data_IF_955641555229
#
_entry.id   IF_955641555229
#
_cell.length_a   1.000
_cell.length_b   1.000
_cell.length_c   1.000
_cell.angle_alpha   90.00
_cell.angle_beta   90.00
_cell.angle_gamma   90.00
#
_symmetry.space_group_name_H-M   'P 1'
#
loop_
_entity.id
_entity.type
_entity.pdbx_description
1 polymer ?
#
# COMPACT_ATOMS: atom_id res chain seq x y z
N UNK A 1 -21.85 23.27 -100.70
CA UNK A 1 -22.10 22.31 -102.04
C UNK A 1 -22.52 21.12 -102.30
N UNK A 2 -23.42 20.43 -101.63
CA UNK A 2 -23.05 19.05 -101.01
C UNK A 2 -23.59 17.89 -102.06
N UNK A 3 -22.63 16.77 -102.23
CA UNK A 3 -22.92 16.19 -103.62
C UNK A 3 -23.39 15.19 -102.89
N UNK A 4 -24.61 14.67 -103.84
CA UNK A 4 -25.48 13.26 -103.31
C UNK A 4 -25.30 12.58 -104.64
N UNK A 5 -24.15 11.90 -103.68
CA UNK A 5 -23.73 10.10 -104.98
C UNK A 5 -22.58 9.61 -104.18
N UNK A 6 -22.97 8.07 -103.78
CA UNK A 6 -21.90 7.23 -102.71
C UNK A 6 -20.39 7.49 -103.37
N UNK A 7 -19.68 8.70 -102.28
CA UNK A 7 -17.81 8.70 -102.66
C UNK A 7 -18.07 9.37 -100.94
N UNK A 8 -15.94 9.23 -100.89
CA UNK A 8 -15.79 9.64 -100.03
C UNK A 8 -15.34 10.95 -100.14
N UNK A 9 -16.20 11.93 -99.31
CA UNK A 9 -15.68 13.25 -98.97
C UNK A 9 -14.36 13.60 -98.34
N UNK A 10 -13.38 14.36 -98.95
CA UNK A 10 -12.43 14.84 -97.97
C UNK A 10 -12.70 16.06 -97.60
N UNK A 11 -12.81 16.77 -96.31
CA UNK A 11 -12.65 17.68 -96.17
C UNK A 11 -11.31 17.71 -95.26
N UNK A 12 -10.50 18.56 -95.64
CA UNK A 12 -9.34 19.45 -94.36
C UNK A 12 -9.89 20.41 -93.53
N UNK A 13 -9.90 19.78 -92.42
CA UNK A 13 -10.45 20.46 -91.25
C UNK A 13 -8.95 20.24 -90.21
N UNK A 14 -8.75 21.89 -89.66
CA UNK A 14 -7.30 21.83 -89.21
C UNK A 14 -7.83 21.80 -87.83
N UNK A 15 -8.24 20.46 -86.93
CA UNK A 15 -8.22 20.56 -85.78
C UNK A 15 -7.05 20.55 -85.05
N UNK A 16 -6.37 21.78 -84.80
CA UNK A 16 -5.31 22.04 -83.54
C UNK A 16 -5.47 21.83 -82.49
N UNK A 17 -5.37 21.03 -82.24
CA UNK A 17 -4.98 20.13 -80.46
C UNK A 17 -4.60 20.67 -79.68
N UNK A 18 -5.08 22.00 -79.07
CA UNK A 18 -4.08 22.58 -78.10
C UNK A 18 -4.28 21.59 -76.93
N UNK A 19 -2.67 21.28 -76.51
CA UNK A 19 -2.37 20.00 -75.29
C UNK A 19 -2.93 21.74 -74.25
N UNK A 20 -3.82 21.43 -73.07
CA UNK A 20 -4.46 22.07 -71.99
C UNK A 20 -2.76 22.32 -71.49
N UNK A 21 -2.57 23.55 -70.97
CA UNK A 21 -1.16 23.64 -70.00
C UNK A 21 -1.44 22.33 -68.81
N UNK A 22 -0.47 21.70 -69.04
CA UNK A 22 -0.01 20.55 -67.92
C UNK A 22 -0.69 21.30 -66.20
N UNK A 23 -1.54 21.11 -65.73
CA UNK A 23 -1.53 21.37 -64.39
C UNK A 23 -0.46 21.00 -63.20
N UNK A 24 0.19 21.84 -62.84
CA UNK A 24 1.26 21.28 -62.26
C UNK A 24 1.46 20.30 -61.37
N UNK A 25 1.54 19.21 -61.43
CA UNK A 25 1.89 18.31 -60.61
C UNK A 25 2.02 18.80 -58.76
N UNK A 26 0.81 18.46 -57.83
CA UNK A 26 1.09 18.39 -56.57
C UNK A 26 1.43 17.20 -55.80
N UNK A 27 2.38 17.18 -54.74
CA UNK A 27 3.17 16.24 -54.35
C UNK A 27 2.38 16.38 -53.22
N UNK A 28 2.21 14.70 -52.94
CA UNK A 28 1.76 14.40 -51.72
C UNK A 28 2.71 13.30 -50.60
N UNK A 29 3.04 14.11 -49.42
CA UNK A 29 4.19 13.42 -48.89
C UNK A 29 3.66 13.09 -47.70
N UNK A 30 3.98 11.56 -47.07
CA UNK A 30 3.73 11.03 -45.98
C UNK A 30 4.76 11.18 -44.91
N UNK A 31 4.61 11.45 -43.68
CA UNK A 31 5.16 11.98 -42.80
C UNK A 31 5.16 11.14 -41.24
N UNK A 32 6.38 10.22 -40.77
CA UNK A 32 6.22 9.97 -39.74
C UNK A 32 6.78 11.21 -38.55
N UNK A 33 6.05 11.47 -37.70
CA UNK A 33 6.77 12.69 -36.51
C UNK A 33 6.05 12.67 -35.03
N UNK A 34 6.84 12.76 -34.60
CA UNK A 34 6.09 12.82 -32.99
C UNK A 34 4.80 13.30 -32.50
N UNK A 35 4.14 13.24 -31.63
CA UNK A 35 2.66 13.26 -31.01
C UNK A 35 2.90 14.71 -30.61
N UNK A 36 2.03 15.77 -31.05
CA UNK A 36 2.14 16.86 -29.82
C UNK A 36 2.88 17.95 -30.28
N UNK A 37 3.81 18.12 -31.25
CA UNK A 37 4.86 18.65 -31.09
C UNK A 37 4.09 20.61 -30.93
N UNK A 38 5.07 21.52 -30.67
CA UNK A 38 4.75 22.90 -30.59
C UNK A 38 4.74 23.66 -31.92
N UNK A 39 4.27 24.28 -32.33
CA UNK A 39 4.15 25.07 -33.30
C UNK A 39 5.37 25.61 -33.50
N UNK A 40 6.15 26.07 -34.59
CA UNK A 40 7.35 27.27 -35.24
C UNK A 40 7.32 28.54 -34.51
N UNK A 41 5.89 28.73 -34.50
CA UNK A 41 5.66 30.18 -32.94
C UNK A 41 5.98 30.13 -31.90
N UNK A 42 6.11 29.06 -31.41
CA UNK A 42 5.88 28.28 -30.20
C UNK A 42 4.38 28.67 -29.28
N UNK A 43 3.41 29.30 -30.31
CA UNK A 43 1.90 29.37 -29.47
C UNK A 43 1.35 28.41 -29.98
N UNK A 44 1.39 26.89 -28.55
CA UNK A 44 0.09 25.88 -28.38
C UNK A 44 1.05 24.70 -29.55
N UNK A 45 -0.27 23.81 -29.47
CA UNK A 45 0.20 22.55 -30.15
C UNK A 45 -0.38 22.42 -31.79
N UNK A 46 0.78 21.74 -32.29
CA UNK A 46 0.95 22.04 -34.42
C UNK A 46 -0.12 20.81 -34.39
N UNK A 47 -1.23 21.22 -34.91
CA UNK A 47 -2.20 20.92 -35.23
C UNK A 47 -2.03 19.39 -36.23
N UNK A 48 -1.64 19.03 -36.96
CA UNK A 48 -1.23 18.07 -37.89
C UNK A 48 -0.24 17.00 -37.19
N UNK A 49 0.34 17.19 -35.43
CA UNK A 49 0.65 16.02 -35.07
C UNK A 49 -0.33 15.97 -34.13
N UNK A 50 -1.72 16.68 -33.90
CA UNK A 50 -2.93 15.27 -33.50
C UNK A 50 -2.93 14.17 -33.73
N UNK A 51 -3.26 13.24 -32.63
CA UNK A 51 -3.57 11.81 -32.79
C UNK A 51 -4.60 11.48 -33.48
N UNK A 52 -5.64 12.73 -33.36
CA UNK A 52 -7.11 12.64 -34.27
C UNK A 52 -7.04 13.10 -35.67
N UNK A 53 -5.75 14.01 -35.85
CA UNK A 53 -5.02 14.35 -37.29
C UNK A 53 -4.85 13.24 -38.52
N UNK A 54 -4.24 12.37 -37.88
CA UNK A 54 -3.51 11.40 -38.29
C UNK A 54 -4.13 10.65 -39.79
N UNK A 55 -3.24 9.98 -40.88
CA UNK A 55 -4.26 9.96 -41.84
C UNK A 55 -5.09 11.10 -42.94
N UNK A 56 -5.31 12.53 -42.42
CA UNK A 56 -5.66 13.71 -42.85
C UNK A 56 -4.78 14.49 -43.51
N UNK A 57 -5.25 15.01 -45.17
CA UNK A 57 -4.30 15.36 -45.99
C UNK A 57 -4.26 16.89 -45.46
N UNK A 58 -3.61 17.34 -45.26
CA UNK A 58 -3.05 18.94 -45.38
C UNK A 58 -2.57 19.93 -46.73
N UNK A 59 -3.14 20.44 -46.85
CA UNK A 59 -2.53 21.20 -48.53
C UNK A 59 -1.97 22.42 -47.18
N UNK A 60 -0.38 22.45 -47.92
CA UNK A 60 0.45 23.29 -47.41
C UNK A 60 0.79 24.23 -48.52
N UNK A 61 0.91 25.40 -48.14
CA UNK A 61 1.61 26.33 -49.47
C UNK A 61 2.97 27.35 -49.13
N UNK A 62 3.54 27.10 -47.82
CA UNK A 62 4.50 27.40 -47.19
C UNK A 62 5.69 26.66 -46.46
N UNK A 63 7.12 27.20 -46.42
CA UNK A 63 7.45 26.47 -45.33
C UNK A 63 6.77 26.89 -44.03
N UNK A 64 6.71 28.36 -43.84
CA UNK A 64 6.07 28.54 -42.43
C UNK A 64 4.99 28.03 -42.11
N UNK A 65 3.60 27.33 -42.57
CA UNK A 65 2.49 26.98 -42.93
C UNK A 65 2.86 25.37 -42.42
N UNK A 66 4.08 24.63 -42.84
CA UNK A 66 4.55 23.53 -42.57
C UNK A 66 4.72 23.62 -40.88
N UNK A 67 6.13 24.50 -40.48
CA UNK A 67 6.23 24.42 -39.35
C UNK A 67 4.88 24.87 -38.19
N UNK A 68 3.70 25.85 -38.56
CA UNK A 68 2.93 25.99 -37.98
C UNK A 68 2.12 24.80 -37.69
N UNK A 69 1.88 24.00 -39.09
CA UNK A 69 0.73 22.98 -38.88
C UNK A 69 1.46 21.96 -38.19
N UNK A 70 3.16 21.38 -38.02
CA UNK A 70 3.41 20.27 -38.09
C UNK A 70 4.85 20.25 -37.04
N UNK A 71 4.75 21.41 -36.18
CA UNK A 71 6.02 22.30 -35.63
C UNK A 71 7.93 22.11 -36.13
N UNK A 72 8.45 22.57 -36.14
CA UNK A 72 9.98 21.70 -36.51
C UNK A 72 10.30 20.72 -37.05
N UNK A 73 11.01 20.57 -38.00
CA UNK A 73 11.30 19.09 -38.14
C UNK A 73 12.39 18.98 -37.36
N UNK A 74 12.08 17.31 -36.94
CA UNK A 74 13.78 17.58 -35.81
C UNK A 74 14.81 16.11 -36.90
N UNK A 75 15.60 16.92 -36.44
CA UNK A 75 17.40 15.72 -37.26
C UNK A 75 18.00 15.71 -35.91
N UNK A 76 18.10 14.48 -34.95
CA UNK A 76 18.98 13.97 -34.03
C UNK A 76 20.59 13.95 -34.25
N UNK A 77 20.83 14.57 -33.20
CA UNK A 77 22.28 14.54 -32.83
C UNK A 77 22.92 13.78 -31.53
N UNK A 78 24.04 13.00 -31.91
CA UNK A 78 24.52 12.38 -30.54
C UNK A 78 25.23 13.21 -29.81
N UNK A 79 25.82 12.67 -28.46
CA UNK A 79 26.32 13.67 -27.29
C UNK A 79 27.51 14.41 -28.05
N UNK A 80 28.26 14.09 -28.89
CA UNK A 80 29.20 14.98 -28.72
C UNK A 80 29.10 15.97 -30.29
N UNK A 81 27.74 16.41 -30.56
CA UNK A 81 27.08 16.58 -31.68
C UNK A 81 27.05 16.48 -33.00
N UNK A 82 27.59 15.40 -33.78
CA UNK A 82 27.46 14.58 -34.58
C UNK A 82 26.15 14.38 -35.01
N UNK A 83 25.41 15.10 -36.19
CA UNK A 83 24.35 14.41 -36.63
C UNK A 83 24.37 12.97 -37.25
N UNK A 84 23.19 12.37 -36.79
CA UNK A 84 22.62 11.11 -36.74
C UNK A 84 22.34 10.54 -37.63
N UNK A 85 22.99 10.50 -39.37
CA UNK A 85 22.45 10.09 -40.57
C UNK A 85 21.88 8.72 -40.31
N UNK A 86 20.86 8.44 -40.69
CA UNK A 86 20.01 7.52 -41.46
C UNK A 86 19.74 6.49 -39.88
N UNK A 87 19.25 7.77 -38.93
CA UNK A 87 18.75 7.56 -37.75
C UNK A 87 17.08 7.30 -37.69
N UNK A 88 16.25 6.84 -37.47
CA UNK A 88 14.95 5.96 -37.51
C UNK A 88 14.02 7.20 -37.06
N UNK A 89 14.34 7.85 -36.39
CA UNK A 89 13.98 9.21 -35.56
C UNK A 89 13.52 10.53 -36.33
N UNK A 90 14.69 10.15 -36.79
CA UNK A 90 14.29 11.75 -37.89
C UNK A 90 12.94 11.57 -38.59
N UNK A 91 12.94 12.91 -38.92
CA UNK A 91 11.80 13.57 -39.16
C UNK A 91 11.78 13.65 -41.06
N UNK A 92 12.51 12.97 -41.32
CA UNK A 92 12.80 12.79 -43.19
C UNK A 92 11.67 13.05 -43.92
N UNK A 93 10.50 13.01 -43.91
CA UNK A 93 9.43 13.36 -44.62
C UNK A 93 9.16 14.76 -44.32
N UNK A 94 8.82 15.49 -42.89
CA UNK A 94 8.96 16.87 -42.56
C UNK A 94 10.16 17.50 -43.33
N UNK A 95 11.41 17.33 -43.51
CA UNK A 95 12.34 17.76 -43.89
C UNK A 95 12.56 17.61 -45.51
N UNK A 96 11.81 16.37 -45.88
CA UNK A 96 11.36 16.78 -47.46
C UNK A 96 10.27 17.67 -47.73
N UNK A 97 9.19 17.98 -47.25
CA UNK A 97 8.20 18.49 -47.33
C UNK A 97 8.29 20.12 -47.10
N UNK A 98 9.37 20.07 -45.95
CA UNK A 98 10.32 21.50 -46.10
C UNK A 98 11.25 22.01 -46.84
N UNK A 99 11.97 21.39 -47.52
CA UNK A 99 12.77 21.35 -48.77
C UNK A 99 12.16 21.71 -50.10
N UNK A 100 11.24 20.97 -50.25
CA UNK A 100 10.36 21.15 -51.40
C UNK A 100 9.22 22.28 -51.41
N UNK A 101 8.73 22.67 -49.94
CA UNK A 101 8.12 23.94 -50.57
C UNK A 101 9.14 25.36 -50.98
N UNK A 102 10.57 24.62 -50.79
CA UNK A 102 11.32 26.18 -50.85
C UNK A 102 11.49 26.08 -52.53
N UNK A 103 11.35 25.66 -53.11
CA UNK A 103 11.45 25.88 -54.39
C UNK A 103 9.74 25.24 -55.47
N UNK A 104 8.69 24.34 -55.02
CA UNK A 104 7.02 24.41 -55.09
C UNK A 104 6.07 25.58 -54.11
N UNK A 105 4.72 25.99 -54.57
CA UNK A 105 4.29 26.77 -53.98
C UNK A 105 3.10 25.91 -53.14
N UNK A 106 3.15 24.27 -53.21
CA UNK A 106 2.11 23.74 -52.76
C UNK A 106 3.00 22.23 -52.42
N UNK A 107 2.32 21.55 -51.31
CA UNK A 107 2.11 19.97 -51.29
C UNK A 107 1.49 19.94 -50.12
N UNK A 108 0.79 18.18 -50.51
CA UNK A 108 0.28 17.56 -49.48
C UNK A 108 0.81 16.85 -48.40
N UNK A 109 0.65 17.01 -46.93
CA UNK A 109 1.32 16.78 -45.93
C UNK A 109 0.38 16.04 -45.23
N UNK A 110 0.70 14.40 -45.15
CA UNK A 110 -0.27 13.58 -44.49
C UNK A 110 1.03 12.82 -43.08
N UNK A 111 0.48 13.25 -41.93
CA UNK A 111 1.02 12.68 -40.69
C UNK A 111 0.35 10.79 -40.68
N UNK A 112 1.19 9.99 -40.90
CA UNK A 112 0.93 8.76 -40.47
C UNK A 112 0.71 8.40 -38.74
N UNK A 113 -0.12 7.27 -38.94
CA UNK A 113 -0.76 6.75 -37.25
C UNK A 113 0.45 6.15 -36.98
N UNK A 114 1.84 7.21 -36.71
CA UNK A 114 3.25 6.72 -36.00
C UNK A 114 3.30 7.80 -34.97
N UNK A 115 3.76 7.93 -33.72
CA UNK A 115 4.44 8.64 -32.72
C UNK A 115 6.26 8.16 -32.43
N UNK A 116 6.58 8.79 -33.14
CA UNK A 116 8.26 8.92 -33.19
C UNK A 116 8.60 9.16 -31.83
N UNK A 117 8.17 10.18 -30.52
CA UNK A 117 8.04 10.12 -29.88
C UNK A 117 8.29 9.30 -28.92
N UNK A 118 7.42 8.01 -28.70
CA UNK A 118 7.31 6.96 -27.70
C UNK A 118 7.86 6.13 -28.02
N UNK A 119 8.93 5.98 -29.37
CA UNK A 119 9.79 4.88 -29.72
C UNK A 119 11.37 5.77 -29.43
N UNK A 120 11.67 6.82 -28.97
CA UNK A 120 12.96 6.86 -28.02
C UNK A 120 13.16 6.11 -27.44
N UNK A 121 14.62 5.35 -27.24
CA UNK A 121 14.94 4.56 -26.10
C UNK A 121 14.89 5.14 -25.03
N UNK A 122 14.05 4.25 -23.64
CA UNK A 122 13.63 4.77 -22.21
C UNK A 122 14.89 3.22 -21.65
N UNK A 123 15.46 3.76 -21.00
CA UNK A 123 16.10 3.01 -19.83
C UNK A 123 14.94 2.49 -18.87
N UNK A 124 13.96 3.09 -18.29
CA UNK A 124 13.06 2.55 -17.86
C UNK A 124 12.08 2.07 -18.50
N UNK A 125 11.34 0.58 -18.52
CA UNK A 125 10.31 0.37 -19.33
C UNK A 125 9.13 1.02 -19.20
N UNK A 126 8.47 1.41 -20.43
CA UNK A 126 7.47 1.98 -20.73
C UNK A 126 6.21 1.38 -19.72
N UNK A 127 5.70 1.67 -18.81
CA UNK A 127 4.80 1.91 -18.17
C UNK A 127 3.56 2.74 -18.18
N UNK A 128 2.59 2.55 -19.04
CA UNK A 128 1.50 3.31 -19.48
C UNK A 128 0.97 3.88 -18.30
N UNK A 129 0.82 5.32 -19.02
CA UNK A 129 -0.24 5.90 -17.69
C UNK A 129 -0.78 5.43 -16.71
N UNK A 130 -1.34 5.48 -15.27
CA UNK A 130 -2.19 4.83 -14.45
C UNK A 130 -3.78 5.29 -15.29
N UNK A 131 -4.68 4.61 -14.68
CA UNK A 131 -5.96 4.82 -15.26
C UNK A 131 -6.40 6.33 -14.77
N UNK A 132 -7.66 6.46 -14.89
CA UNK A 132 -7.89 8.29 -13.85
C UNK A 132 -8.89 7.34 -13.23
N UNK A 133 -8.45 8.05 -11.86
CA UNK A 133 -8.70 8.18 -10.16
C UNK A 133 -8.29 6.51 -9.84
N UNK A 134 -6.61 5.97 -10.38
CA UNK A 134 -6.16 4.95 -9.96
C UNK A 134 -5.93 5.73 -8.17
N UNK A 135 -5.19 4.52 -7.54
CA UNK A 135 -5.05 5.37 -6.42
C UNK A 135 -3.41 4.41 -6.14
N UNK A 136 -2.38 4.99 -5.41
CA UNK A 136 -1.23 4.45 -4.73
C UNK A 136 -1.01 5.29 -3.68
N UNK A 137 -0.97 3.85 -2.78
CA UNK A 137 -0.43 3.89 -1.48
C UNK A 137 1.02 4.17 -1.42
N UNK A 138 1.49 5.58 -1.15
CA UNK A 138 2.75 6.25 -1.07
C UNK A 138 3.17 5.85 0.59
N UNK A 139 3.55 4.42 0.42
CA UNK A 139 4.02 3.94 1.50
C UNK A 139 5.68 4.67 2.14
N UNK A 140 6.23 5.52 1.08
CA UNK A 140 7.48 6.15 1.68
C UNK A 140 7.30 7.21 2.33
N UNK A 141 6.28 7.94 2.12
CA UNK A 141 5.48 9.15 2.74
C UNK A 141 4.86 8.58 4.02
N UNK A 142 4.10 7.72 4.09
CA UNK A 142 3.31 7.07 5.14
C UNK A 142 3.64 6.96 6.50
N UNK A 143 3.39 7.69 7.55
CA UNK A 143 3.75 7.50 8.88
C UNK A 143 2.62 6.32 9.56
N UNK A 144 3.24 5.17 10.15
CA UNK A 144 2.18 4.04 10.93
C UNK A 144 2.12 3.74 11.71
N UNK A 145 2.80 4.87 12.89
CA UNK A 145 1.82 5.37 14.13
C UNK A 145 2.31 4.34 15.13
N UNK A 146 3.42 4.21 15.25
CA UNK A 146 3.65 2.48 16.20
C UNK A 146 4.82 3.26 17.33
N UNK A 147 4.32 2.89 18.44
CA UNK A 147 4.64 3.74 19.26
C UNK A 147 4.59 2.72 20.85
N UNK A 148 6.29 2.42 21.03
CA UNK A 148 6.90 1.55 22.03
C UNK A 148 7.22 1.79 23.03
N UNK A 149 6.40 1.18 24.28
CA UNK A 149 5.84 1.75 25.55
C UNK A 149 7.52 0.95 26.41
N UNK A 150 8.26 1.78 27.17
CA UNK A 150 9.25 1.37 28.17
C UNK A 150 8.57 1.31 29.13
N UNK A 151 8.29 0.16 29.98
CA UNK A 151 8.36 0.33 31.75
C UNK A 151 9.36 0.28 32.17
N UNK A 152 10.42 0.58 32.14
CA UNK A 152 11.83 1.29 32.91
C UNK A 152 11.45 2.17 34.05
N UNK A 153 11.90 2.05 35.66
CA UNK A 153 11.23 3.10 36.47
C UNK A 153 11.24 4.34 35.98
N UNK A 154 10.46 5.11 36.88
CA UNK A 154 10.19 6.92 36.11
C UNK A 154 11.73 7.43 36.46
N UNK A 155 12.23 6.93 37.62
CA UNK A 155 13.77 7.47 37.57
C UNK A 155 14.69 7.17 36.93
N UNK A 156 14.29 6.31 35.91
CA UNK A 156 15.61 5.96 34.52
C UNK A 156 15.21 6.84 33.32
N UNK A 157 16.00 7.68 32.90
CA UNK A 157 16.02 8.63 31.58
C UNK A 157 15.40 7.64 30.52
N UNK A 158 14.26 8.03 29.94
CA UNK A 158 13.32 7.50 29.06
C UNK A 158 12.19 6.41 29.59
N UNK A 159 11.95 6.54 31.15
CA UNK A 159 11.43 5.04 31.24
C UNK A 159 10.06 5.56 31.88
N UNK A 160 8.89 4.69 31.56
CA UNK A 160 7.23 5.18 31.56
C UNK A 160 6.86 6.05 30.75
N UNK A 161 7.85 5.79 29.36
CA UNK A 161 7.25 6.66 28.26
C UNK A 161 7.56 6.14 27.33
N UNK A 162 6.54 6.68 25.83
CA UNK A 162 6.61 6.11 24.48
C UNK A 162 7.33 6.47 23.45
N UNK A 163 8.15 5.72 22.79
CA UNK A 163 9.12 6.19 21.53
C UNK A 163 8.53 6.18 20.06
N UNK A 164 8.72 6.66 19.76
CA UNK A 164 7.88 6.07 18.06
C UNK A 164 8.92 5.55 16.81
N UNK A 165 8.70 4.54 16.70
CA UNK A 165 8.90 3.89 16.04
C UNK A 165 9.03 3.59 14.18
N UNK A 166 10.26 4.18 13.46
CA UNK A 166 9.68 3.72 12.08
C UNK A 166 10.33 2.71 11.63
N UNK A 167 9.23 1.81 10.96
CA UNK A 167 9.08 0.00 10.29
C UNK A 167 9.75 0.09 9.33
N UNK A 168 10.35 -0.69 8.52
CA UNK A 168 10.99 -0.73 6.89
C UNK A 168 9.76 -1.74 6.03
N UNK A 169 9.12 -0.80 5.84
CA UNK A 169 8.02 -1.10 4.66
C UNK A 169 8.56 -2.18 3.81
N UNK A 170 8.15 -3.05 3.36
CA UNK A 170 8.47 -3.82 2.40
C UNK A 170 7.25 -3.85 1.41
N UNK A 171 7.61 -3.94 -0.22
CA UNK A 171 6.95 -3.68 -0.85
C UNK A 171 7.16 -4.87 -2.06
N UNK A 172 8.74 -5.23 -1.75
CA UNK A 172 8.86 -6.62 -3.10
C UNK A 172 9.03 -7.91 -2.17
N UNK A 173 8.89 -8.63 -3.21
CA UNK A 173 8.27 -10.35 -3.05
C UNK A 173 9.80 -10.72 -2.46
N UNK A 174 10.72 -10.61 -3.11
CA UNK A 174 12.20 -10.77 -3.23
C UNK A 174 12.76 -10.95 -1.35
N UNK A 175 12.11 -9.72 -0.34
CA UNK A 175 11.93 -9.54 0.72
C UNK A 175 11.50 -10.39 1.53
N UNK A 176 10.64 -11.32 1.05
CA UNK A 176 9.63 -11.83 1.61
C UNK A 176 9.83 -13.47 1.24
N UNK A 177 9.77 -14.59 2.89
CA UNK A 177 9.99 -15.42 3.00
C UNK A 177 8.86 -16.89 1.15
N UNK A 178 9.89 -17.23 0.37
CA UNK A 178 8.49 -17.98 -0.43
C UNK A 178 8.80 -17.02 -1.85
N UNK A 179 9.36 -16.02 -1.35
CA UNK A 179 8.83 -14.64 -2.62
C UNK A 179 7.11 -14.68 -3.37
N UNK A 180 6.55 -14.93 -2.04
CA UNK A 180 5.01 -15.12 -2.27
C UNK A 180 4.66 -13.47 -1.27
N UNK A 181 3.27 -13.40 -2.01
CA UNK A 181 2.84 -11.76 -1.59
C UNK A 181 2.38 -11.90 -0.01
N UNK A 182 2.17 -13.04 0.82
CA UNK A 182 1.67 -13.33 1.84
C UNK A 182 2.37 -14.19 2.59
N UNK A 183 3.93 -13.44 2.17
CA UNK A 183 4.96 -14.43 2.65
C UNK A 183 5.31 -13.64 4.02
N UNK A 184 5.62 -13.89 5.11
CA UNK A 184 6.43 -13.32 6.73
C UNK A 184 7.88 -12.44 6.14
N UNK A 185 8.77 -11.56 6.51
CA UNK A 185 9.71 -10.91 6.29
C UNK A 185 10.74 -11.96 6.46
N UNK A 186 11.70 -12.18 5.25
CA UNK A 186 12.65 -13.33 5.19
C UNK A 186 13.82 -12.63 6.43
N UNK A 187 14.62 -13.40 7.12
CA UNK A 187 15.61 -13.35 8.58
C UNK A 187 16.90 -12.05 7.92
N UNK A 188 16.75 -12.39 6.67
CA UNK A 188 17.82 -11.40 6.26
C UNK A 188 17.49 -10.05 6.24
N UNK A 189 16.49 -9.51 6.49
CA UNK A 189 15.50 -8.09 6.32
C UNK A 189 15.60 -7.91 7.66
N UNK A 190 16.33 -6.61 8.08
CA UNK A 190 16.58 -6.00 9.63
C UNK A 190 17.68 -6.22 10.59
N UNK A 191 17.31 -6.10 11.53
CA UNK A 191 17.91 -6.39 12.89
C UNK A 191 16.76 -6.36 14.10
N UNK A 192 17.11 -7.63 14.81
CA UNK A 192 16.53 -7.99 16.10
C UNK A 192 15.99 -6.74 16.74
N UNK A 193 14.94 -6.18 17.23
CA UNK A 193 14.16 -5.37 17.83
C UNK A 193 13.58 -4.12 16.68
N UNK A 194 13.76 -4.35 15.41
CA UNK A 194 13.22 -3.70 14.33
C UNK A 194 11.44 -4.18 14.00
N UNK A 195 10.92 -2.97 13.75
CA UNK A 195 9.59 -3.20 13.08
C UNK A 195 9.77 -3.79 11.69
N UNK A 196 8.59 -3.93 10.92
CA UNK A 196 8.15 -4.15 9.27
C UNK A 196 6.84 -3.82 9.03
N UNK A 197 6.76 -2.89 7.88
CA UNK A 197 5.25 -3.38 7.33
C UNK A 197 5.63 -3.62 6.24
N UNK A 198 4.39 -4.87 6.04
CA UNK A 198 4.26 -5.64 4.59
C UNK A 198 3.31 -5.02 3.81
N UNK A 199 3.57 -4.39 2.99
CA UNK A 199 2.51 -4.01 2.08
C UNK A 199 2.40 -4.47 0.55
N UNK A 200 2.82 -6.06 0.00
CA UNK A 200 2.58 -6.46 -0.73
C UNK A 200 1.26 -6.81 -1.23
N UNK A 201 0.35 -7.06 -0.21
CA UNK A 201 -1.24 -7.44 -0.55
C UNK A 201 -1.99 -6.30 -0.15
N UNK A 202 -3.44 -6.18 -0.30
CA UNK A 202 -4.46 -5.42 -0.15
C UNK A 202 -4.22 -4.63 1.81
N UNK A 203 -3.78 -6.23 2.32
CA UNK A 203 -3.82 -6.10 3.93
C UNK A 203 -2.57 -5.81 4.33
N UNK A 204 -2.15 -5.06 4.59
CA UNK A 204 -0.88 -4.52 4.98
C UNK A 204 -0.76 -4.93 6.84
N UNK A 205 0.43 -6.07 6.82
CA UNK A 205 0.93 -6.39 8.21
C UNK A 205 2.11 -6.12 8.76
N UNK A 206 1.51 -6.09 10.24
CA UNK A 206 2.93 -5.16 10.85
C UNK A 206 3.47 -6.71 11.47
N UNK A 207 5.03 -6.34 11.75
CA UNK A 207 5.55 -7.72 11.74
C UNK A 207 6.78 -6.59 12.76
N UNK A 208 7.48 -7.23 14.54
CA UNK A 208 8.34 -7.33 15.19
C UNK A 208 9.84 -8.01 15.02
N UNK A 209 10.54 -8.18 14.57
CA UNK A 209 11.76 -8.89 14.73
C UNK A 209 12.64 -9.56 16.16
N UNK A 210 11.91 -10.29 16.21
CA UNK A 210 11.94 -10.92 17.80
C UNK A 210 13.43 -11.54 18.64
N UNK A 211 14.20 -11.05 19.56
CA UNK A 211 15.32 -11.46 20.39
C UNK A 211 15.33 -13.23 20.60
N UNK A 212 13.93 -13.89 20.32
CA UNK A 212 13.66 -14.96 20.38
C UNK A 212 13.79 -15.54 21.63
N UNK A 213 12.83 -16.79 21.68
CA UNK A 213 12.05 -17.47 22.74
C UNK A 213 11.83 -19.09 22.62
N UNK A 214 13.00 -19.57 22.16
CA UNK A 214 12.86 -20.83 22.00
C UNK A 214 12.29 -21.63 22.74
N UNK A 215 12.16 -21.67 24.48
CA UNK A 215 10.67 -22.20 25.16
C UNK A 215 9.10 -22.13 24.29
N UNK A 216 8.84 -21.11 23.90
CA UNK A 216 7.82 -20.48 22.94
C UNK A 216 7.99 -20.75 21.82
N UNK A 217 8.61 -21.39 21.33
CA UNK A 217 9.53 -21.92 19.78
C UNK A 217 9.25 -20.78 18.76
N UNK A 218 9.90 -19.56 19.57
CA UNK A 218 10.40 -18.20 18.79
C UNK A 218 11.27 -18.04 18.62
N UNK A 219 12.21 -18.56 16.98
CA UNK A 219 13.55 -18.33 16.86
C UNK A 219 13.67 -16.81 17.06
N UNK A 220 14.99 -16.86 17.37
CA UNK A 220 16.01 -15.76 17.53
C UNK A 220 15.95 -14.94 16.13
N UNK A 221 15.47 -13.65 15.62
CA UNK A 221 15.67 -13.35 14.20
C UNK A 221 14.64 -13.33 13.83
N UNK A 222 13.33 -14.14 14.31
CA UNK A 222 12.08 -14.25 13.58
C UNK A 222 11.31 -13.13 13.62
N UNK A 223 10.85 -13.14 12.45
CA UNK A 223 9.44 -12.30 12.18
C UNK A 223 8.38 -13.04 13.18
N UNK A 224 7.57 -11.89 13.81
CA UNK A 224 6.60 -12.24 14.79
C UNK A 224 5.16 -11.12 14.04
N UNK A 225 4.31 -11.65 14.00
CA UNK A 225 3.17 -10.89 14.17
C UNK A 225 2.94 -9.90 15.53
N UNK A 226 2.49 -8.68 14.53
CA UNK A 226 2.68 -7.79 16.02
C UNK A 226 1.22 -7.74 16.85
N UNK A 227 0.88 -8.05 17.85
CA UNK A 227 -0.09 -8.01 18.56
C UNK A 227 -0.64 -10.42 18.76
N UNK A 228 0.17 -10.91 17.99
CA UNK A 228 0.01 -12.29 18.29
C UNK A 228 0.64 -13.28 19.50
N UNK A 229 0.25 -14.15 19.41
CA UNK A 229 1.12 -15.02 20.69
C UNK A 229 2.70 -14.98 20.79
N UNK A 230 2.61 -14.79 19.58
CA UNK A 230 4.72 -15.09 19.37
C UNK A 230 5.21 -13.70 19.25
N UNK A 231 4.50 -12.42 19.46
CA UNK A 231 5.08 -11.34 19.53
C UNK A 231 4.98 -11.04 21.30
N UNK A 232 3.99 -11.88 21.90
CA UNK A 232 3.61 -11.39 23.43
C UNK A 232 5.06 -12.35 23.74
N UNK A 233 5.24 -13.67 23.33
CA UNK A 233 6.45 -14.30 23.94
C UNK A 233 7.43 -13.81 23.46
N UNK A 234 7.65 -12.84 22.70
CA UNK A 234 8.29 -11.84 22.19
C UNK A 234 9.67 -11.21 23.50
N UNK A 235 8.84 -10.47 24.51
CA UNK A 235 8.73 -9.46 25.44
C UNK A 235 8.85 -10.20 27.02
N UNK A 236 9.69 -10.25 27.31
CA UNK A 236 9.89 -10.72 29.04
C UNK A 236 8.93 -9.50 29.84
N UNK A 237 7.88 -10.22 30.74
CA UNK A 237 7.17 -9.78 31.67
C UNK A 237 7.69 -9.35 32.96
N UNK A 238 8.92 -10.57 33.53
CA UNK A 238 9.66 -10.66 34.41
C UNK A 238 10.56 -10.15 33.34
N UNK A 239 11.50 -9.40 34.85
CA UNK A 239 13.59 -9.39 34.36
C UNK A 239 13.87 -9.42 35.91
N UNK A 240 14.60 -10.55 36.27
CA UNK A 240 15.14 -10.28 37.29
C UNK A 240 16.54 -9.29 37.52
N UNK A 241 16.93 -8.65 38.19
CA UNK A 241 17.67 -6.91 38.86
C UNK A 241 19.07 -8.01 38.72
N UNK A 242 19.62 -9.10 39.51
CA UNK A 242 20.29 -9.34 39.66
C UNK A 242 21.15 -10.69 38.52
N UNK A 243 21.98 -9.97 38.37
CA UNK A 243 23.04 -10.70 37.36
C UNK A 243 23.65 -11.58 37.95
N UNK A 244 23.90 -13.30 37.94
CA UNK A 244 24.61 -14.17 38.00
C UNK A 244 24.63 -14.45 39.67
N UNK A 245 23.26 -14.48 40.34
CA UNK A 245 23.01 -14.68 41.66
C UNK A 245 23.66 -15.90 41.72
N UNK A 246 23.94 -16.42 43.32
CA UNK A 246 24.35 -17.68 43.35
C UNK A 246 22.75 -18.21 44.44
N UNK A 247 22.14 -19.17 44.10
CA UNK A 247 20.41 -19.52 44.17
C UNK A 247 20.83 -20.79 45.30
N UNK A 248 19.87 -20.91 45.97
CA UNK A 248 20.25 -22.40 47.27
C UNK A 248 19.49 -23.27 46.25
N UNK A 249 19.53 -24.24 46.76
CA UNK A 249 19.05 -25.55 46.40
C UNK A 249 18.14 -25.77 47.02
N UNK A 250 16.65 -26.21 46.36
CA UNK A 250 15.99 -26.47 47.16
C UNK A 250 14.89 -25.22 47.45
N UNK A 251 15.05 -24.03 47.44
CA UNK A 251 14.29 -22.97 47.61
C UNK A 251 13.55 -23.13 46.15
N UNK A 252 12.10 -22.42 46.81
CA UNK A 252 10.82 -22.78 45.66
C UNK A 252 9.95 -21.31 45.45
N UNK A 253 9.52 -21.38 44.42
CA UNK A 253 8.97 -19.92 43.52
C UNK A 253 7.71 -20.33 43.55
N UNK A 254 6.73 -19.59 43.57
CA UNK A 254 5.08 -20.15 42.97
C UNK A 254 5.04 -19.19 42.13
N UNK A 255 4.96 -19.55 40.53
CA UNK A 255 4.48 -19.04 39.38
C UNK A 255 2.69 -19.63 38.87
N UNK A 256 1.92 -18.44 38.60
CA UNK A 256 0.36 -18.78 38.20
C UNK A 256 0.22 -20.01 39.25
N UNK A 257 0.50 -19.86 40.72
CA UNK A 257 -0.78 -21.39 41.64
C UNK A 257 0.51 -22.06 41.52
N UNK A 258 1.33 -22.55 40.49
CA UNK A 258 2.62 -23.80 40.49
C UNK A 258 3.37 -23.59 41.02
N UNK A 259 4.06 -24.32 42.31
CA UNK A 259 5.39 -24.27 42.92
C UNK A 259 6.29 -24.89 41.93
N UNK A 260 7.32 -23.98 41.61
CA UNK A 260 8.51 -24.86 40.99
C UNK A 260 10.11 -24.88 42.22
N UNK A 261 10.11 -25.51 42.35
CA UNK A 261 11.81 -26.19 43.26
C UNK A 261 12.86 -25.78 42.26
N UNK A 262 13.69 -25.51 42.88
CA UNK A 262 15.09 -25.11 42.19
C UNK A 262 15.73 -26.46 42.73
N UNK A 263 15.89 -26.92 41.19
CA UNK A 263 17.55 -28.12 41.55
C UNK A 263 18.74 -27.86 40.97
N UNK A 264 19.22 -27.16 41.60
CA UNK A 264 20.59 -26.35 41.05
C UNK A 264 21.17 -24.75 42.06
N UNK A 265 21.82 -24.31 41.50
CA UNK A 265 22.56 -22.86 41.82
C UNK A 265 22.19 -21.87 41.44
N UNK A 266 21.65 -21.84 40.21
CA UNK A 266 22.38 -20.77 39.15
C UNK A 266 21.14 -20.29 38.07
N UNK A 267 20.91 -19.24 37.79
CA UNK A 267 19.86 -18.85 37.08
C UNK A 267 19.38 -19.73 36.02
N UNK A 268 20.37 -20.33 35.11
CA UNK A 268 19.65 -21.51 34.43
C UNK A 268 19.32 -22.67 34.37
N UNK A 269 19.66 -23.06 35.80
CA UNK A 269 18.99 -24.16 36.47
C UNK A 269 17.34 -23.65 36.51
N UNK A 270 17.28 -22.63 37.11
CA UNK A 270 15.92 -21.64 37.84
C UNK A 270 15.13 -21.90 36.40
N UNK A 271 15.14 -21.03 35.87
CA UNK A 271 14.78 -21.36 33.87
C UNK A 271 14.50 -22.54 33.30
N UNK A 272 15.50 -23.88 33.78
CA UNK A 272 14.94 -24.83 33.48
C UNK A 272 14.02 -25.75 34.09
N UNK A 273 13.65 -25.43 35.45
CA UNK A 273 12.80 -25.87 36.40
C UNK A 273 11.16 -25.16 36.07
N UNK A 274 11.75 -24.03 36.27
CA UNK A 274 10.24 -23.29 35.24
C UNK A 274 10.06 -23.83 34.12
N UNK A 275 10.43 -23.75 33.23
CA UNK A 275 9.82 -24.50 31.72
C UNK A 275 9.63 -26.18 32.04
N UNK A 276 10.89 -26.88 32.98
CA UNK A 276 9.93 -28.06 32.72
C UNK A 276 8.36 -28.80 34.13
N UNK A 277 8.18 -27.59 35.12
CA UNK A 277 6.85 -27.42 35.59
C UNK A 277 5.97 -27.06 34.59
N UNK A 278 5.64 -26.78 33.12
CA UNK A 278 5.04 -26.55 32.33
C UNK A 278 3.80 -25.99 32.20
N UNK A 279 4.10 -24.52 32.94
CA UNK A 279 3.43 -23.89 33.32
C UNK A 279 2.08 -23.07 31.60
N UNK A 280 0.98 -23.27 31.83
CA UNK A 280 0.27 -22.80 30.53
C UNK A 280 0.81 -21.62 30.04
N UNK A 281 0.99 -21.28 28.91
CA UNK A 281 1.49 -19.81 28.82
C UNK A 281 2.98 -19.18 29.26
N UNK A 282 3.53 -19.80 30.10
CA UNK A 282 4.77 -19.54 30.61
C UNK A 282 6.23 -19.72 30.48
N UNK A 283 6.98 -19.07 30.14
CA UNK A 283 8.57 -19.87 29.85
C UNK A 283 9.56 -18.90 29.86
N UNK A 284 10.91 -19.26 30.37
CA UNK A 284 11.56 -18.78 31.24
C UNK A 284 12.94 -18.82 30.77
N UNK A 285 13.77 -17.46 30.67
CA UNK A 285 15.44 -17.75 30.25
C UNK A 285 16.33 -17.17 30.76
N UNK A 286 17.63 -17.48 30.79
CA UNK A 286 18.53 -16.78 31.68
C UNK A 286 19.25 -16.03 30.30
N UNK A 287 19.31 -14.48 30.86
CA UNK A 287 19.40 -13.80 29.39
C UNK A 287 20.37 -12.94 30.26
N UNK A 288 21.78 -12.22 29.74
CA UNK A 288 22.72 -11.84 30.42
C UNK A 288 23.16 -12.29 31.95
N UNK A 289 22.95 -13.54 32.34
CA UNK A 289 22.90 -13.93 33.54
C UNK A 289 22.34 -13.66 34.50
N UNK A 290 20.85 -12.92 34.06
CA UNK A 290 19.30 -12.77 34.78
C UNK A 290 18.44 -13.65 34.08
N UNK A 291 17.41 -13.49 35.30
CA UNK A 291 16.06 -14.35 34.98
C UNK A 291 15.14 -13.62 33.85
N UNK A 292 14.56 -13.95 33.18
CA UNK A 292 13.86 -13.64 31.75
C UNK A 292 12.49 -14.63 32.32
N UNK A 293 11.73 -13.67 32.86
CA UNK A 293 10.06 -14.72 32.65
C UNK A 293 9.21 -14.09 31.32
N UNK A 294 8.85 -14.94 30.54
CA UNK A 294 7.79 -14.80 29.56
C UNK A 294 6.18 -15.16 29.50
N UNK A 295 5.77 -14.55 28.82
CA UNK A 295 4.41 -14.48 28.90
C UNK A 295 3.66 -14.98 26.96
N UNK A 296 2.99 -15.80 27.14
CA UNK A 296 2.18 -16.09 25.60
C UNK A 296 1.10 -15.15 25.38
N UNK A 297 0.55 -14.29 26.84
CA UNK A 297 -0.39 -13.52 26.57
C UNK A 297 -1.58 -13.66 28.15
N UNK A 298 -1.13 -14.56 28.83
CA UNK A 298 -1.52 -14.49 30.44
C UNK A 298 -0.59 -13.32 31.30
N UNK A 299 -1.22 -12.89 32.59
CA UNK A 299 -0.52 -12.31 33.22
C UNK A 299 -0.29 -13.38 34.06
N UNK A 300 1.16 -12.66 34.77
CA UNK A 300 2.12 -13.89 35.70
C UNK A 300 2.08 -13.48 36.97
N UNK A 301 1.45 -14.33 37.79
CA UNK A 301 1.55 -13.78 39.02
C UNK A 301 2.51 -15.01 39.74
N UNK A 302 3.82 -14.30 40.35
CA UNK A 302 4.89 -14.46 41.21
C UNK A 302 4.34 -14.39 42.70
N UNK A 303 4.86 -15.44 43.39
CA UNK A 303 4.59 -15.49 45.04
C UNK A 303 5.62 -15.96 45.41
N UNK A 304 6.18 -16.05 46.77
CA UNK A 304 7.13 -16.24 47.33
C UNK A 304 7.04 -18.09 47.75
N UNK A 305 7.50 -18.70 47.66
CA UNK A 305 7.70 -20.14 48.38
C UNK A 305 8.32 -20.05 49.49
N UNK A 306 9.65 -21.00 49.36
CA UNK A 306 10.49 -21.06 50.73
C UNK A 306 11.95 -20.52 50.40
N UNK A 307 12.45 -20.13 51.39
CA UNK A 307 13.72 -19.32 51.12
C UNK A 307 13.66 -17.71 50.13
N UNK A 308 14.98 -17.79 49.49
CA UNK A 308 15.84 -16.70 49.36
C UNK A 308 15.60 -16.17 47.72
N UNK A 309 14.88 -17.13 46.69
CA UNK A 309 14.83 -17.20 45.22
C UNK A 309 14.61 -15.62 45.07
N UNK A 310 13.64 -15.18 44.97
CA UNK A 310 12.94 -14.09 44.74
C UNK A 310 13.82 -12.98 44.97
N UNK A 311 14.20 -12.78 46.12
CA UNK A 311 15.44 -11.19 46.84
C UNK A 311 16.87 -12.08 45.84
N UNK A 312 17.34 -12.84 45.63
CA UNK A 312 18.72 -13.74 45.20
C UNK A 312 18.18 -12.96 43.51
N UNK A 313 17.13 -13.54 43.01
CA UNK A 313 17.07 -12.93 41.63
C UNK A 313 16.74 -11.74 41.30
N UNK A 314 16.26 -11.12 42.45
CA UNK A 314 16.01 -9.36 42.21
C UNK A 314 14.71 -8.96 41.66
N UNK A 315 13.35 -10.46 42.21
CA UNK A 315 12.42 -10.01 41.61
C UNK A 315 11.31 -9.99 42.83
N UNK A 316 10.28 -9.13 42.75
CA UNK A 316 9.16 -9.06 43.86
C UNK A 316 8.23 -9.94 43.29
N UNK A 317 7.28 -10.47 44.12
CA UNK A 317 6.58 -10.95 44.54
C UNK A 317 5.02 -9.81 44.12
N UNK A 318 4.39 -10.43 42.82
CA UNK A 318 3.23 -9.30 42.24
C UNK A 318 2.46 -10.27 41.29
N UNK A 319 1.35 -9.81 40.77
CA UNK A 319 1.24 -9.18 38.96
C UNK A 319 1.88 -8.99 38.12
N UNK A 320 1.87 -9.80 37.05
CA UNK A 320 3.15 -9.06 36.07
C UNK A 320 2.13 -9.10 34.55
N UNK A 321 1.21 -8.09 33.97
CA UNK A 321 0.68 -8.29 33.02
C UNK A 321 1.53 -8.88 31.92
N UNK A 322 1.12 -9.21 30.65
CA UNK A 322 1.16 -9.41 29.77
C UNK A 322 1.38 -8.35 28.78
N UNK A 323 2.21 -8.81 27.75
CA UNK A 323 2.31 -7.76 26.88
C UNK A 323 1.26 -6.52 25.88
N UNK A 324 0.85 -5.76 25.75
CA UNK A 324 -0.43 -5.53 25.25
C UNK A 324 -0.17 -4.35 23.88
N UNK A 325 -1.26 -4.74 23.20
CA UNK A 325 -1.11 -3.86 21.94
C UNK A 325 -2.55 -2.92 22.09
N UNK A 326 -2.37 -1.48 21.78
CA UNK A 326 -3.43 -0.58 22.01
C UNK A 326 -3.68 -0.03 20.65
N UNK A 327 -4.49 0.17 19.91
CA UNK A 327 -5.45 0.99 18.58
C UNK A 327 -6.04 1.75 19.04
N UNK A 328 -5.31 3.40 18.59
CA UNK A 328 -6.32 4.58 19.65
C UNK A 328 -6.31 5.99 19.33
N UNK A 329 -6.68 6.78 19.13
CA UNK A 329 -6.28 8.02 18.95
C UNK A 329 -5.50 8.82 20.03
N UNK A 330 -5.10 9.71 19.50
CA UNK A 330 -4.07 10.43 20.75
C UNK A 330 -4.95 10.83 21.53
N UNK A 331 -6.03 10.94 22.15
CA UNK A 331 -7.13 11.56 22.76
C UNK A 331 -7.14 10.79 23.68
N UNK A 332 -7.26 9.22 23.41
CA UNK A 332 -7.25 8.19 24.41
C UNK A 332 -5.42 7.32 24.57
N UNK A 333 -5.09 7.84 25.20
CA UNK A 333 -3.30 7.72 25.72
C UNK A 333 -3.70 6.59 26.50
N UNK A 334 -3.14 5.02 26.40
CA UNK A 334 -2.89 3.98 27.12
C UNK A 334 -2.54 4.12 28.26
N UNK A 335 -3.08 2.88 29.10
CA UNK A 335 -2.58 3.25 30.29
C UNK A 335 -2.13 2.16 31.21
N UNK A 336 -0.86 2.18 30.86
CA UNK A 336 0.69 1.49 30.61
C UNK A 336 1.32 1.67 32.22
N UNK A 337 1.55 2.82 32.46
CA UNK A 337 2.15 3.29 33.78
C UNK A 337 1.72 2.73 34.74
N UNK A 338 3.43 2.22 35.61
CA UNK A 338 3.11 1.34 36.42
C UNK A 338 1.90 1.31 38.23
N UNK A 339 1.68 2.52 38.07
CA UNK A 339 0.25 3.49 38.80
C UNK A 339 -1.11 2.98 38.36
N UNK A 340 -0.74 3.01 37.13
CA UNK A 340 -2.64 2.69 36.47
C UNK A 340 -3.08 1.34 36.47
N UNK A 341 -4.16 1.14 36.06
CA UNK A 341 -4.93 -0.07 36.45
C UNK A 341 -4.56 -1.24 35.69
N UNK A 342 -4.11 -0.89 34.82
CA UNK A 342 -3.32 -1.69 33.89
C UNK A 342 -2.17 -2.02 33.26
N UNK A 343 -1.12 -1.86 34.20
CA UNK A 343 0.40 -1.46 33.60
C UNK A 343 1.06 -2.21 32.50
N UNK A 344 1.86 -2.11 31.73
CA UNK A 344 2.35 -2.42 30.59
C UNK A 344 3.99 -3.31 30.65
N UNK A 345 4.11 -3.78 30.20
CA UNK A 345 5.49 -4.75 29.91
C UNK A 345 5.86 -3.51 28.73
N UNK A 346 7.47 -3.17 29.52
CA UNK A 346 8.59 -3.18 28.27
C UNK A 346 8.18 -3.60 26.74
N UNK A 347 7.91 -3.06 25.71
CA UNK A 347 8.03 -3.59 23.97
C UNK A 347 6.51 -3.69 23.66
N UNK A 348 5.54 -3.54 24.60
CA UNK A 348 4.10 -3.17 24.41
C UNK A 348 4.00 -1.70 23.72
N UNK A 349 2.73 -2.17 22.62
CA UNK A 349 2.84 -1.23 21.58
C UNK A 349 1.16 -0.10 21.62
N UNK A 350 1.50 0.99 21.24
CA UNK A 350 0.45 2.12 20.64
C UNK A 350 0.62 2.20 19.55
N UNK A 351 -0.32 1.68 18.59
CA UNK A 351 -0.69 2.14 17.02
C UNK A 351 -1.62 3.60 17.22
N UNK A 352 -0.80 4.48 17.31
CA UNK A 352 -1.83 5.72 17.59
C UNK A 352 -2.38 6.09 15.69
N UNK A 353 -3.54 5.94 16.02
CA UNK A 353 -4.41 6.79 14.75
C UNK A 353 -4.44 7.84 14.32
N UNK A 354 -4.06 8.69 15.15
CA UNK A 354 -3.89 10.17 14.81
C UNK A 354 -2.49 10.67 14.45
N UNK A 355 -2.59 12.28 14.23
CA UNK A 355 -1.10 12.48 13.65
C UNK A 355 0.11 13.12 14.66
N UNK A 356 -0.63 13.01 16.08
CA UNK A 356 0.19 14.22 16.57
C UNK A 356 1.09 13.13 17.26
N UNK A 357 2.60 14.11 17.80
CA UNK A 357 3.42 12.97 18.23
C UNK A 357 4.04 11.69 17.44
N UNK A 358 4.44 10.93 16.66
CA UNK A 358 5.06 10.56 15.86
C UNK A 358 3.77 9.38 15.39
N UNK A 359 2.31 9.98 15.09
CA UNK A 359 1.19 9.30 15.15
C UNK A 359 1.10 8.78 13.67
N UNK A 360 0.24 7.87 12.95
CA UNK A 360 0.01 7.27 11.66
C UNK A 360 -0.30 8.37 10.90
N UNK A 361 -0.43 8.64 9.93
CA UNK A 361 -0.32 9.21 8.30
C UNK A 361 -0.65 8.64 7.29
N UNK A 362 -1.13 7.71 6.75
CA UNK A 362 -1.33 7.28 5.77
C UNK A 362 -1.36 8.24 4.46
N UNK A 363 -0.35 7.77 3.40
CA UNK A 363 -0.46 8.86 2.09
C UNK A 363 -0.97 7.89 0.83
N UNK A 364 -2.27 8.36 0.74
CA UNK A 364 -2.80 7.77 -0.38
C UNK A 364 -2.97 9.30 -1.46
N UNK A 365 -2.24 8.78 -2.73
CA UNK A 365 -2.59 9.31 -3.92
C UNK A 365 -3.53 9.31 -4.95
N UNK A 366 -4.04 10.25 -5.65
CA UNK A 366 -5.30 9.64 -6.87
C UNK A 366 -4.41 10.24 -7.91
N UNK A 367 -4.50 9.71 -9.00
CA UNK A 367 -4.04 9.47 -10.29
C UNK A 367 -5.31 10.21 -11.15
N UNK A 368 -5.04 11.52 -11.81
CA UNK A 368 -6.00 12.31 -12.43
C UNK A 368 -5.48 12.55 -14.11
N UNK A 369 -6.07 11.69 -14.97
CA UNK A 369 -5.63 11.72 -16.10
C UNK A 369 -5.79 13.21 -17.00
N UNK A 370 -6.84 14.38 -16.77
CA UNK A 370 -6.74 15.27 -17.51
C UNK A 370 -5.90 16.42 -16.76
N UNK A 371 -4.98 16.20 -15.34
CA UNK A 371 -3.90 16.59 -15.30
C UNK A 371 -2.69 15.85 -15.81
N UNK A 372 -2.74 15.00 -15.40
CA UNK A 372 -1.38 14.02 -15.34
C UNK A 372 -0.43 13.92 -14.03
N UNK A 373 -1.42 14.39 -13.15
CA UNK A 373 -0.62 14.67 -12.20
C UNK A 373 -1.30 13.49 -10.66
N UNK A 374 -0.57 13.46 -9.76
CA UNK A 374 -0.77 12.56 -8.43
C UNK A 374 -1.52 13.70 -7.53
N UNK A 375 -2.46 13.35 -7.06
CA UNK A 375 -3.14 14.49 -5.66
C UNK A 375 -3.40 13.56 -4.73
N UNK A 376 -2.51 14.19 -3.63
CA UNK A 376 -2.71 13.20 -2.34
C UNK A 376 -4.60 13.56 -2.17
N UNK A 377 -5.35 12.14 -1.40
CA UNK A 377 -6.34 12.17 -1.01
C UNK A 377 -6.09 11.82 0.80
N UNK A 378 -7.00 12.04 1.57
CA UNK A 378 -7.40 11.91 3.12
C UNK A 378 -7.80 10.47 2.94
N UNK A 379 -7.00 9.68 4.19
CA UNK A 379 -7.60 8.52 4.51
C UNK A 379 -7.30 8.36 5.87
N UNK A 380 -8.26 8.85 6.76
CA UNK A 380 -8.41 8.69 8.14
C UNK A 380 -8.56 7.08 8.50
N UNK A 381 -8.11 6.80 10.21
CA UNK A 381 -7.89 5.58 10.39
C UNK A 381 -8.83 5.22 11.46
N UNK A 382 -9.63 4.46 11.76
CA UNK A 382 -10.46 3.41 12.19
C UNK A 382 -10.55 1.66 12.36
N UNK A 383 -11.12 1.73 13.72
CA UNK A 383 -10.67 -0.05 14.39
C UNK A 383 -11.98 -0.71 13.64
N UNK A 384 -13.44 0.23 13.03
CA UNK A 384 -13.83 -0.70 12.50
C UNK A 384 -14.87 0.29 11.58
N UNK A 385 -15.37 -0.30 10.63
CA UNK A 385 -16.23 0.17 9.65
C UNK A 385 -17.90 0.82 10.12
N UNK A 386 -17.87 0.64 11.36
CA UNK A 386 -19.18 1.63 11.84
C UNK A 386 -18.73 2.46 12.83
N UNK A 387 -17.56 2.65 13.25
CA UNK A 387 -16.58 3.90 13.93
C UNK A 387 -15.98 4.64 12.54
N UNK A 388 -15.50 3.89 11.35
CA UNK A 388 -15.44 5.12 10.11
C UNK A 388 -16.89 6.14 9.54
N UNK A 389 -18.08 5.28 9.47
CA UNK A 389 -19.04 5.60 9.68
C UNK A 389 -19.74 6.98 10.29
N UNK A 390 -19.26 7.02 11.61
CA UNK A 390 -19.54 7.40 12.71
C UNK A 390 -19.12 8.78 12.41
N UNK A 391 -17.45 8.46 12.22
CA UNK A 391 -16.73 9.78 12.16
C UNK A 391 -16.73 10.34 11.03
N UNK A 392 -16.42 10.09 9.59
CA UNK A 392 -17.13 10.54 8.30
C UNK A 392 -17.93 10.96 8.41
N UNK A 393 -19.55 10.98 8.69
CA UNK A 393 -20.54 11.19 8.83
C UNK A 393 -21.80 11.07 10.01
N UNK A 394 -21.15 11.48 10.60
CA UNK A 394 -21.83 11.49 12.22
C UNK A 394 -23.54 11.85 11.84
N UNK A 395 -23.78 12.58 11.46
CA UNK A 395 -25.45 13.17 11.36
C UNK A 395 -25.83 12.54 10.34
N UNK A 396 -25.36 12.41 9.28
CA UNK A 396 -26.03 11.42 8.02
C UNK A 396 -25.98 9.72 8.10
N UNK A 397 -25.48 9.24 9.16
CA UNK A 397 -24.47 7.96 9.04
C UNK A 397 -24.12 7.13 7.78
N UNK A 398 -23.47 7.52 7.43
CA UNK A 398 -22.44 7.34 6.32
C UNK A 398 -23.64 7.56 5.06
N UNK A 399 -24.84 8.64 4.81
CA UNK A 399 -25.10 8.79 3.63
C UNK A 399 -24.66 9.86 2.91
N UNK A 400 -24.01 10.89 3.66
CA UNK A 400 -23.01 11.98 3.02
C UNK A 400 -21.48 11.75 2.60
N UNK A 401 -21.12 10.44 2.63
CA UNK A 401 -19.74 10.20 2.07
C UNK A 401 -19.86 9.66 0.59
N UNK A 402 -19.02 10.39 0.15
CA UNK A 402 -18.94 10.77 -1.27
C UNK A 402 -17.61 9.59 -1.87
N UNK A 403 -18.86 9.28 -3.09
CA UNK A 403 -18.30 7.63 -3.81
C UNK A 403 -16.78 7.92 -4.22
N UNK A 404 -16.16 6.93 -3.49
CA UNK A 404 -14.50 7.00 -3.98
C UNK A 404 -13.59 7.50 -2.46
N UNK A 405 -14.79 7.92 -1.37
CA UNK A 405 -13.97 8.97 -0.42
C UNK A 405 -12.88 7.02 0.42
N UNK A 406 -12.00 7.66 1.38
CA UNK A 406 -11.13 6.23 1.71
C UNK A 406 -10.95 6.74 3.22
N UNK A 407 -10.89 5.65 3.65
CA UNK A 407 -10.49 5.09 4.92
C UNK A 407 -9.13 3.79 5.56
N UNK A 408 -8.54 4.29 6.31
CA UNK A 408 -7.57 2.85 6.78
C UNK A 408 -8.44 2.08 7.95
N UNK A 409 -8.76 0.91 7.81
CA UNK A 409 -9.07 -0.19 9.01
C UNK A 409 -7.83 -0.42 9.68
N UNK A 410 -7.76 -0.65 11.23
CA UNK A 410 -6.96 -1.37 11.45
C UNK A 410 -7.93 -2.70 12.24
N UNK A 411 -6.75 -3.66 12.61
CA UNK A 411 -7.23 -5.05 12.95
C UNK A 411 -8.67 -5.22 11.82
N UNK A 412 -7.86 -5.51 11.16
CA UNK A 412 -9.05 -5.57 9.84
C UNK A 412 -10.26 -6.81 9.64
N UNK A 413 -9.69 -7.73 10.60
CA UNK A 413 -10.57 -9.13 10.99
C UNK A 413 -11.36 -9.30 12.32
N UNK A 414 -11.15 -7.69 13.03
CA UNK A 414 -11.83 -7.76 14.09
C UNK A 414 -11.51 -8.64 15.57
N UNK A 415 -10.25 -9.04 15.14
CA UNK A 415 -9.71 -10.14 16.17
C UNK A 415 -9.63 -10.20 17.62
N UNK A 416 -9.92 -10.88 17.98
CA UNK A 416 -9.47 -10.83 20.04
C UNK A 416 -8.78 -11.97 20.24
N UNK A 417 -7.83 -11.88 20.83
CA UNK A 417 -6.83 -10.37 20.86
C UNK A 417 -6.56 -9.96 19.56
N UNK A 418 -6.15 -8.56 19.44
CA UNK A 418 -6.05 -7.81 18.56
C UNK A 418 -4.80 -7.69 17.63
N UNK A 419 -4.51 -7.52 16.89
CA UNK A 419 -3.38 -7.70 16.07
C UNK A 419 -3.00 -6.28 15.04
N UNK A 420 -1.46 -6.28 14.71
CA UNK A 420 -1.86 -5.23 14.08
C UNK A 420 -1.62 -5.32 12.51
N UNK A 421 -2.42 -4.81 12.12
CA UNK A 421 -2.84 -4.85 10.53
C UNK A 421 -3.71 -3.68 9.79
N UNK A 422 -3.39 -3.09 8.67
CA UNK A 422 -4.29 -2.43 8.19
C UNK A 422 -4.61 -2.68 6.63
N UNK A 423 -5.88 -1.90 6.19
CA UNK A 423 -6.68 -1.55 4.74
C UNK A 423 -7.06 -0.82 4.67
N UNK A 424 -6.72 0.00 2.98
CA UNK A 424 -7.24 1.33 2.89
C UNK A 424 -8.58 0.15 1.97
N UNK A 425 -9.76 1.32 2.76
CA UNK A 425 -10.95 0.93 2.03
C UNK A 425 -11.66 2.18 1.32
N UNK A 426 -12.63 2.18 0.06
CA UNK A 426 -13.00 3.05 -0.70
C UNK A 426 -14.51 2.91 -0.63
N UNK A 427 -15.12 4.04 -0.18
CA UNK A 427 -16.62 3.71 -0.45
C UNK A 427 -16.79 3.44 -1.93
N UNK A 428 -17.21 2.31 -2.32
CA UNK A 428 -17.82 1.72 -3.62
C UNK A 428 -19.43 2.04 -3.93
N UNK A 429 -20.41 2.33 -3.47
CA UNK A 429 -21.33 2.87 -3.83
C UNK A 429 -21.91 3.65 -2.89
N UNK A 430 -23.51 4.27 -3.41
CA UNK A 430 -24.29 5.22 -2.44
C UNK A 430 -25.60 4.47 -2.39
N UNK A 431 -26.32 4.44 -1.35
CA UNK A 431 -27.85 3.99 -1.31
C UNK A 431 -27.90 2.65 -0.53
N UNK A 432 -29.10 1.96 -0.74
CA UNK A 432 -29.42 0.36 -0.04
C UNK A 432 -28.24 -0.71 -0.88
N UNK A 433 -27.95 -1.44 0.03
CA UNK A 433 -27.03 -2.53 -0.43
C UNK A 433 -27.52 -3.49 -0.62
N UNK A 434 -28.09 -4.00 -1.65
CA UNK A 434 -29.02 -5.28 -1.78
C UNK A 434 -27.49 -6.62 -2.41
N UNK A 435 -27.86 -7.29 -1.49
CA UNK A 435 -27.52 -8.80 -1.44
C UNK A 435 -28.38 -9.96 -2.09
N UNK A 436 -27.74 -10.31 -2.55
CA UNK A 436 -29.07 -11.74 -3.19
C UNK A 436 -27.77 -13.04 -3.68
N UNK A 437 -27.80 -14.18 -2.79
CA UNK A 437 -27.40 -15.21 -3.45
C UNK A 437 -27.97 -15.78 -4.94
N UNK A 438 -27.32 -16.47 -5.37
CA UNK A 438 -28.17 -17.54 -6.38
C UNK A 438 -29.47 -18.34 -5.55
N UNK A 439 -30.42 -18.49 -6.40
CA UNK A 439 -31.82 -19.28 -5.83
C UNK A 439 -31.30 -20.77 -5.34
N UNK A 440 -31.92 -20.57 -3.96
CA UNK A 440 -31.46 -21.96 -2.76
C UNK A 440 -32.40 -22.65 -3.51
N UNK A 441 -32.30 -23.91 -4.22
CA UNK A 441 -32.78 -24.91 -4.79
C UNK A 441 -33.09 -26.37 -4.17
N UNK A 442 -32.12 -26.93 -3.28
CA UNK A 442 -31.90 -27.81 -1.89
C UNK A 442 -31.74 -28.04 -0.44
N UNK A 443 -31.36 -26.51 -0.13
CA UNK A 443 -31.14 -26.60 1.09
C UNK A 443 -32.44 -25.89 2.02
N UNK A 444 -33.31 -25.44 1.64
CA UNK A 444 -34.12 -25.04 2.53
C UNK A 444 -35.57 -25.61 2.41
N UNK A 445 -35.62 -26.69 3.67
CA UNK A 445 -36.95 -27.53 4.22
C UNK A 445 -37.83 -26.22 4.60
N UNK A 446 -38.90 -26.39 4.86
CA UNK A 446 -40.27 -25.98 5.09
C UNK A 446 -39.92 -25.47 6.65
N UNK A 447 -39.29 -24.64 7.31
CA UNK A 447 -38.97 -24.12 8.79
C UNK A 447 -38.93 -22.76 8.62
N UNK A 448 -38.70 -22.37 9.78
CA UNK A 448 -38.29 -21.22 9.75
C UNK A 448 -36.94 -21.15 10.34
N UNK A 449 -36.27 -20.01 9.44
CA UNK A 449 -34.72 -19.47 9.63
C UNK A 449 -34.24 -18.48 10.22
N UNK A 450 -33.51 -18.16 11.11
CA UNK A 450 -33.10 -17.05 11.81
C UNK A 450 -31.41 -16.88 11.71
N UNK A 451 -31.21 -15.15 11.37
CA UNK A 451 -29.75 -14.71 12.00
C UNK A 451 -30.04 -13.63 12.45
N UNK A 452 -28.84 -13.71 13.23
CA UNK A 452 -28.72 -12.20 14.42
C UNK A 452 -28.10 -10.54 12.90
N UNK A 453 -28.75 -9.60 13.44
CA UNK A 453 -28.07 -8.85 12.72
C UNK A 453 -27.76 -7.23 13.38
N UNK A 454 -27.03 -6.71 13.42
CA UNK A 454 -26.41 -5.36 14.39
C UNK A 454 -26.64 -4.15 13.21
N UNK A 455 -27.39 -2.82 13.47
CA UNK A 455 -27.29 -1.74 12.61
C UNK A 455 -26.12 -0.96 13.34
N UNK A 456 -25.35 -0.52 12.41
CA UNK A 456 -24.65 1.30 12.86
C UNK A 456 -26.22 2.24 12.83
N UNK A 457 -26.07 3.30 13.81
CA UNK A 457 -26.86 4.47 13.72
C UNK A 457 -26.58 5.93 13.28
N UNK A 458 -27.08 6.55 13.00
CA UNK A 458 -26.69 8.29 13.35
C UNK A 458 -26.60 8.50 14.47
N UNK A 459 -25.35 8.73 14.49
CA UNK A 459 -24.95 9.69 15.72
C UNK A 459 -24.48 8.67 16.70
N UNK A 460 -24.18 7.83 16.48
CA UNK A 460 -23.98 6.38 17.53
C UNK A 460 -22.89 5.42 16.82
N UNK A 461 -21.61 5.75 17.84
CA UNK A 461 -20.51 5.71 17.19
C UNK A 461 -20.54 3.66 17.63
N UNK A 462 -21.57 3.49 18.59
CA UNK A 462 -21.52 1.45 19.29
C UNK A 462 -22.67 1.18 18.22
N UNK A 463 -22.31 0.10 17.40
CA UNK A 463 -23.51 -0.73 17.17
C UNK A 463 -25.18 -0.49 17.85
N UNK A 464 -25.96 -0.68 17.11
CA UNK A 464 -27.39 -1.16 18.27
C UNK A 464 -27.30 -2.75 18.89
N UNK A 465 -28.62 -2.91 19.10
CA UNK A 465 -28.39 -3.65 20.16
C UNK A 465 -28.75 -4.95 18.82
N UNK A 466 -28.50 -6.20 19.37
CA UNK A 466 -28.48 -7.13 18.34
C UNK A 466 -30.16 -7.53 18.16
N UNK A 467 -30.45 -7.90 16.44
CA UNK A 467 -31.98 -8.34 16.38
C UNK A 467 -31.79 -9.16 15.85
N UNK A 468 -32.82 -10.67 16.06
CA UNK A 468 -33.29 -11.83 15.72
C UNK A 468 -33.65 -11.41 14.27
N UNK A 469 -33.51 -11.42 13.38
CA UNK A 469 -34.76 -11.72 11.93
C UNK A 469 -34.63 -13.15 12.12
N UNK A 470 -36.34 -13.47 11.27
CA UNK A 470 -36.80 -14.66 11.06
C UNK A 470 -37.40 -14.43 9.64
N UNK A 471 -36.99 -15.88 9.20
CA UNK A 471 -37.66 -15.87 7.74
C UNK A 471 -38.17 -17.44 7.63
N UNK A 472 -39.53 -17.44 7.26
CA UNK A 472 -40.81 -19.14 7.13
C UNK A 472 -39.77 -19.29 5.86
N UNK A 473 -39.56 -20.30 5.46
CA UNK A 473 -39.23 -20.69 4.26
C UNK A 473 -40.26 -21.82 3.83
N UNK A 474 -40.76 -22.00 2.67
CA UNK A 474 -41.29 -22.75 2.09
C UNK A 474 -41.59 -24.38 1.51
N UNK A 475 -39.82 -23.99 1.61
CA UNK A 475 -39.37 -25.95 0.81
C UNK A 475 -39.00 -24.71 -0.46
N UNK A 476 -37.75 -25.37 -0.84
CA UNK A 476 -36.41 -24.85 -2.03
C UNK A 476 -37.23 -25.80 -3.09
#
# INVERSE_FOLDING_TARGET
MALTSPGVEVKVIDESFYTPAAAGTVPMIFVATASNKTSSSGAGTAAGTLKANAGKPYLITSQRELGETFGDPKFYSDSNGNMIHGGELNEYGLQTAYSLLGVTNRAYVVRADLDLGKLQASATAPGGEPADGAHWFDTLNSLFGILEWNAAAITTTGGQSFSSQTPKVITKLTDLVGNIASGIPKASVGAIGDYAVVATTTTNKFYFKSKGNSGAGVAAGAWVEVGSTNWSASHPVVTGTASNPTLSNGNTVVINATTVTLAGTTVTALASDINTASIAGITAAAVDGALEIYSTGADVVIANGTGTILTDTGVSAATYEAPKLTIAPHTSVPQYKSGDSEPAPTGSLWIKTTTPNGGANYKVKKYATSTQLWSTITAPIYDTNHAALFALDKSGGGAGIALGDLYVNTNVEEVSPIIANSKIFQRAATGATKITSSAVTTQLSSQAYAFNMQESKANQQALDAMKTISVTATGA
#
